data_IF_035260396780
#
_entry.id   IF_035260396780
#
_cell.length_a   1.000
_cell.length_b   1.000
_cell.length_c   1.000
_cell.angle_alpha   90.00
_cell.angle_beta   90.00
_cell.angle_gamma   90.00
#
_symmetry.space_group_name_H-M   'P 1'
#
loop_
_entity.id
_entity.type
_entity.pdbx_description
1 polymer ?
#
# COMPACT_ATOMS: atom_id res chain seq x y z
N UNK A 1 -5.13 2.88 12.00
CA UNK A 1 -6.07 3.48 10.89
C UNK A 1 -7.02 2.67 10.64
N UNK A 2 -7.91 2.93 9.95
CA UNK A 2 -9.49 2.54 9.41
C UNK A 2 -8.71 2.53 7.61
N UNK A 3 -9.22 1.11 7.41
CA UNK A 3 -9.17 0.92 6.08
C UNK A 3 -10.89 0.06 6.06
N UNK A 4 -11.76 0.71 4.89
CA UNK A 4 -12.96 0.26 4.94
C UNK A 4 -12.68 -0.83 3.57
N UNK A 5 -11.79 -1.09 3.01
CA UNK A 5 -11.69 -2.13 2.24
C UNK A 5 -11.24 -3.36 2.95
N UNK A 6 -10.53 -3.78 2.73
CA UNK A 6 -9.77 -5.28 2.63
C UNK A 6 -8.64 -5.46 4.71
N UNK A 7 -8.27 -4.12 4.30
CA UNK A 7 -7.23 -4.30 6.34
C UNK A 7 -8.35 -4.25 7.12
N UNK A 8 -9.19 -3.74 7.35
CA UNK A 8 -10.17 -3.12 7.94
C UNK A 8 -9.37 -2.44 9.65
N UNK A 9 -9.98 -1.98 10.64
CA UNK A 9 -10.05 -1.04 11.70
C UNK A 9 -8.56 -1.21 12.22
N UNK A 10 -7.81 -0.11 12.18
CA UNK A 10 -6.54 -0.32 13.37
C UNK A 10 -5.48 -0.81 12.41
N UNK A 11 -5.79 -1.32 11.49
CA UNK A 11 -4.71 -2.29 10.37
C UNK A 11 -3.13 -1.93 10.61
N UNK A 12 -2.39 -2.65 11.08
CA UNK A 12 -0.60 -2.39 11.25
C UNK A 12 -0.13 -3.48 10.63
N UNK A 13 1.29 -3.45 10.49
CA UNK A 13 2.22 -4.63 10.08
C UNK A 13 1.78 -4.88 8.51
N UNK A 14 1.49 -3.86 7.67
CA UNK A 14 1.02 -4.27 6.65
C UNK A 14 2.14 -4.45 5.57
N UNK A 15 2.39 -5.44 4.85
CA UNK A 15 3.14 -5.84 3.93
C UNK A 15 2.64 -6.53 2.42
N UNK A 16 3.38 -6.63 1.18
CA UNK A 16 3.15 -7.04 0.12
C UNK A 16 3.89 -7.44 -0.33
N UNK A 17 3.91 -8.40 -1.32
CA UNK A 17 4.37 -9.41 -2.58
C UNK A 17 3.26 -9.79 -3.22
N UNK A 18 4.34 -9.64 -4.23
CA UNK A 18 3.93 -10.25 -5.65
C UNK A 18 4.23 -11.44 -5.68
N UNK A 19 3.04 -12.44 -5.94
CA UNK A 19 3.11 -14.31 -6.17
C UNK A 19 2.92 -14.61 -7.78
N UNK A 20 2.15 -13.83 -8.53
CA UNK A 20 2.18 -14.21 -10.22
C UNK A 20 1.98 -12.81 -11.07
N UNK A 21 2.72 -12.85 -11.94
CA UNK A 21 2.77 -11.57 -12.57
C UNK A 21 2.13 -12.10 -14.31
N UNK A 22 1.19 -11.41 -15.12
CA UNK A 22 1.43 -11.19 -16.43
C UNK A 22 1.60 -10.32 -16.70
N UNK A 23 2.68 -10.09 -17.34
CA UNK A 23 3.32 -8.95 -18.12
C UNK A 23 2.64 -8.63 -19.34
N UNK A 24 1.81 -8.94 -20.24
CA UNK A 24 1.43 -8.83 -21.38
C UNK A 24 -0.17 -7.92 -21.04
N UNK A 25 -0.45 -8.06 -19.82
CA UNK A 25 -1.60 -7.32 -19.16
C UNK A 25 -1.17 -6.36 -18.31
N UNK A 26 -0.23 -6.47 -17.79
CA UNK A 26 0.30 -5.70 -16.98
C UNK A 26 -0.07 -5.67 -15.73
N UNK A 27 -0.53 -6.89 -15.24
CA UNK A 27 -1.21 -7.37 -14.44
C UNK A 27 -0.63 -8.33 -13.16
N UNK A 28 -0.64 -7.95 -11.50
CA UNK A 28 -0.01 -8.59 -10.92
C UNK A 28 -0.72 -9.32 -9.83
N UNK A 29 -0.93 -10.24 -8.75
CA UNK A 29 -1.35 -10.68 -8.23
C UNK A 29 -0.78 -10.72 -6.59
N UNK A 30 -1.26 -9.40 -6.28
CA UNK A 30 -0.56 -9.25 -4.94
C UNK A 30 -0.92 -9.86 -3.67
N UNK A 31 -0.31 -10.48 -2.75
CA UNK A 31 -0.55 -11.06 -1.56
C UNK A 31 -0.14 -9.61 -0.48
N UNK A 32 -1.35 -9.53 0.67
CA UNK A 32 -1.53 -8.56 1.63
C UNK A 32 -0.71 -9.48 2.78
N UNK A 33 -0.17 -9.40 3.59
CA UNK A 33 0.00 -9.67 5.34
C UNK A 33 0.05 -8.59 6.12
N UNK A 34 -1.18 -8.54 6.92
CA UNK A 34 -1.69 -7.65 7.53
C UNK A 34 -1.82 -7.92 9.44
N UNK A 35 -2.17 -6.92 10.21
CA UNK A 35 -2.70 -7.50 11.55
C UNK A 35 -3.87 -5.82 12.01
N UNK A 36 -4.83 -6.30 12.16
CA UNK A 36 -5.52 -5.21 12.52
C UNK A 36 -6.39 -5.28 14.13
N UNK A 37 -7.54 -4.57 14.25
CA UNK A 37 -8.22 -5.06 15.35
C UNK A 37 -9.06 -5.96 15.63
N UNK A 38 -9.50 -6.74 14.66
CA UNK A 38 -11.06 -7.62 14.90
C UNK A 38 -9.65 -8.70 15.93
N UNK A 39 -8.61 -9.30 15.83
CA UNK A 39 -8.01 -10.01 16.86
C UNK A 39 -7.03 -9.41 17.68
N UNK A 40 -7.25 -8.19 18.23
CA UNK A 40 -6.85 -7.64 19.00
C UNK A 40 -5.37 -7.14 18.59
N UNK A 41 -4.64 -7.74 17.43
CA UNK A 41 -3.38 -7.30 16.83
C UNK A 41 -2.59 -9.12 17.08
N UNK A 42 -3.32 -9.78 17.49
CA UNK A 42 -2.82 -10.92 17.96
C UNK A 42 -2.25 -11.31 16.56
N UNK A 43 -3.78 -12.03 15.28
CA UNK A 43 -3.53 -12.45 14.47
C UNK A 43 -3.08 -12.19 13.05
N UNK A 44 -2.46 -12.75 12.49
CA UNK A 44 -2.03 -12.05 10.82
C UNK A 44 -2.96 -12.74 10.34
N UNK A 45 -3.35 -11.58 9.50
CA UNK A 45 -4.14 -12.01 8.63
C UNK A 45 -3.91 -11.70 6.84
N UNK A 46 -4.26 -12.26 5.81
CA UNK A 46 -3.86 -12.36 4.70
C UNK A 46 -4.60 -12.68 3.51
N UNK A 47 -4.90 -11.40 2.54
CA UNK A 47 -5.49 -11.42 1.26
C UNK A 47 -4.73 -11.02 0.44
N UNK A 48 -5.64 -11.48 -1.12
CA UNK A 48 -4.76 -11.95 -2.30
C UNK A 48 -4.98 -10.98 -3.34
N UNK A 49 -4.64 -9.77 -4.31
CA UNK A 49 -5.85 -8.87 -5.00
C UNK A 49 -4.71 -9.15 -5.98
N UNK A 50 -6.40 -8.94 -7.44
CA UNK A 50 -5.80 -8.84 -8.58
C UNK A 50 -5.35 -7.08 -8.70
N UNK A 51 -4.11 -6.54 -8.81
CA UNK A 51 -3.88 -5.32 -9.07
C UNK A 51 -2.94 -5.11 -10.55
N UNK A 52 -3.76 -3.99 -11.47
CA UNK A 52 -3.77 -3.82 -13.05
C UNK A 52 -2.90 -2.25 -12.67
N UNK A 53 -1.70 -2.57 -13.69
CA UNK A 53 -1.36 -0.55 -14.23
C UNK A 53 -2.44 -0.49 -15.20
N UNK A 54 -3.02 1.25 -14.29
CA UNK A 54 -3.87 1.34 -15.58
C UNK A 54 -3.54 2.87 -15.47
N UNK A 55 -4.35 4.05 -16.51
CA UNK A 55 -4.20 5.15 -17.34
C UNK A 55 -5.17 6.22 -15.61
N UNK A 56 -5.07 6.79 -15.37
CA UNK A 56 -6.03 7.72 -14.65
C UNK A 56 -5.54 9.31 -14.86
N UNK A 57 -6.44 9.83 -14.20
CA UNK A 57 -6.44 11.74 -14.36
C UNK A 57 -6.12 11.82 -15.95
N UNK A 58 -7.11 11.28 -16.91
CA UNK A 58 -6.55 11.48 -18.66
C UNK A 58 -4.96 11.54 -19.24
N UNK A 59 -4.47 10.49 -17.94
CA UNK A 59 -2.96 10.46 -18.66
C UNK A 59 -3.02 9.54 -20.48
N UNK A 60 -2.59 9.79 -21.16
CA UNK A 60 -3.09 9.25 -22.78
C UNK A 60 -1.43 8.17 -23.05
N UNK A 61 -0.63 8.55 -22.53
CA UNK A 61 0.89 8.03 -23.15
C UNK A 61 1.69 6.43 -21.98
N UNK A 62 1.14 6.65 -20.59
CA UNK A 62 1.62 6.05 -19.45
C UNK A 62 0.89 5.82 -18.74
N UNK A 63 0.88 4.80 -18.00
CA UNK A 63 0.34 4.10 -16.74
C UNK A 63 0.89 4.77 -15.40
N UNK A 64 -0.21 5.31 -14.54
CA UNK A 64 -0.16 5.98 -13.22
C UNK A 64 -0.32 5.88 -12.45
N UNK A 65 -1.46 4.60 -11.96
CA UNK A 65 -2.12 4.14 -11.11
C UNK A 65 -2.01 3.03 -10.85
N UNK A 66 -2.66 2.27 -10.03
CA UNK A 66 -2.95 0.37 -10.12
C UNK A 66 -4.46 0.71 -9.69
N UNK A 67 -5.14 -0.34 -10.29
CA UNK A 67 -6.24 -0.56 -9.64
C UNK A 67 -6.36 -1.89 -9.12
N UNK A 68 -6.67 -2.08 -7.82
CA UNK A 68 -7.36 -3.30 -7.53
C UNK A 68 -8.43 -3.71 -7.69
N UNK A 69 -8.62 -5.37 -7.41
CA UNK A 69 -9.57 -5.90 -7.52
C UNK A 69 -9.81 -6.71 -6.39
N UNK A 70 -10.83 -6.47 -5.45
CA UNK A 70 -10.65 -7.08 -4.46
C UNK A 70 -11.43 -8.40 -4.11
N UNK A 71 -11.48 -9.21 -3.10
CA UNK A 71 -12.30 -10.37 -3.19
C UNK A 71 -14.05 -10.33 -3.69
N UNK A 72 -14.70 -9.28 -2.88
CA UNK A 72 -15.75 -8.37 -3.23
C UNK A 72 -15.90 -8.07 -4.65
N UNK A 73 -14.90 -8.28 -5.64
CA UNK A 73 -15.14 -7.44 -6.95
C UNK A 73 -15.24 -6.04 -6.53
N UNK A 74 -14.80 -5.37 -5.47
CA UNK A 74 -14.76 -3.71 -4.90
C UNK A 74 -13.88 -3.41 -6.20
N UNK A 75 -13.70 -2.63 -6.86
CA UNK A 75 -12.80 -1.83 -7.59
C UNK A 75 -12.19 -0.47 -6.35
N UNK A 76 -10.72 -0.51 -6.65
CA UNK A 76 -10.09 0.56 -5.67
C UNK A 76 -8.88 1.28 -7.09
N UNK A 77 -8.85 2.21 -7.05
CA UNK A 77 -7.29 3.02 -7.85
C UNK A 77 -7.36 3.77 -7.01
N UNK A 78 -5.47 3.44 -7.16
CA UNK A 78 -4.44 4.09 -6.47
C UNK A 78 -3.64 4.99 -7.19
N UNK A 79 -3.46 6.40 -7.58
CA UNK A 79 -2.93 7.35 -8.62
C UNK A 79 -1.35 7.25 -7.85
N UNK A 80 -0.51 6.75 -8.95
CA UNK A 80 1.19 7.00 -8.45
C UNK A 80 1.25 8.80 -8.51
N UNK A 81 2.39 8.98 -6.70
CA UNK A 81 2.09 10.44 -6.61
C UNK A 81 3.70 10.58 -7.34
N UNK A 82 4.68 9.49 -6.43
CA UNK A 82 5.74 9.61 -7.18
C UNK A 82 6.30 8.21 -6.50
N UNK A 83 7.75 7.78 -7.29
CA UNK A 83 8.31 6.94 -7.20
C UNK A 83 9.44 6.93 -7.33
N UNK A 84 10.85 6.25 -6.95
CA UNK A 84 11.96 6.80 -7.52
C UNK A 84 12.23 5.01 -7.88
N UNK A 85 11.28 4.13 -8.15
CA UNK A 85 11.64 3.36 -8.96
C UNK A 85 12.29 2.01 -8.42
N UNK A 86 12.65 2.44 -7.09
CA UNK A 86 13.61 1.26 -6.60
C UNK A 86 13.10 0.56 -5.47
N UNK A 87 13.34 1.98 -4.04
CA UNK A 87 13.07 1.67 -2.64
C UNK A 87 11.48 2.39 -2.60
N UNK A 88 10.75 3.28 -3.05
CA UNK A 88 9.59 3.79 -2.40
C UNK A 88 8.23 4.38 -3.42
N UNK A 89 7.58 3.98 -3.47
CA UNK A 89 6.31 4.04 -4.39
C UNK A 89 5.24 4.94 -3.07
N UNK A 90 4.70 6.19 -3.90
CA UNK A 90 3.61 7.54 -2.67
C UNK A 90 2.61 6.59 -3.80
N UNK A 91 1.43 6.48 -2.96
CA UNK A 91 0.64 6.22 -3.56
C UNK A 91 -0.51 7.34 -2.88
N UNK A 92 -1.81 8.12 -4.00
CA UNK A 92 -2.75 8.17 -2.73
C UNK A 92 -4.30 7.76 -3.42
N UNK A 93 -4.65 7.23 -1.95
CA UNK A 93 -5.59 6.31 -1.91
C UNK A 93 -6.97 7.27 -1.71
N UNK A 94 -7.46 7.77 -3.15
CA UNK A 94 -8.66 8.80 -2.89
C UNK A 94 -9.83 8.46 -2.03
N UNK A 95 -10.40 6.75 -1.83
CA UNK A 95 -11.52 6.43 -0.75
C UNK A 95 -10.80 6.24 0.73
N UNK A 96 -9.55 6.44 0.94
CA UNK A 96 -9.56 6.79 2.46
C UNK A 96 -9.93 7.77 3.42
N UNK A 97 -9.74 7.40 4.47
CA UNK A 97 -10.87 8.31 5.58
C UNK A 97 -11.85 8.79 5.08
N UNK A 98 -13.14 7.68 5.07
CA UNK A 98 -14.25 8.20 4.54
C UNK A 98 -14.47 8.87 2.91
N UNK A 99 -13.46 8.74 2.48
CA UNK A 99 -13.53 9.53 1.04
C UNK A 99 -12.90 11.14 0.97
N UNK A 100 -11.89 11.51 2.39
CA UNK A 100 -11.42 13.07 2.33
C UNK A 100 -10.06 12.70 1.44
N UNK A 101 -9.46 11.20 1.36
CA UNK A 101 -8.55 10.73 0.95
C UNK A 101 -7.17 10.69 1.55
N UNK A 102 -6.54 9.65 1.40
CA UNK A 102 -5.13 9.83 2.04
C UNK A 102 -3.65 9.27 1.05
N UNK A 103 -2.55 9.59 1.88
CA UNK A 103 -1.40 9.20 1.04
C UNK A 103 -0.63 8.39 1.72
N UNK A 104 -0.01 6.85 0.96
CA UNK A 104 0.60 5.76 1.32
C UNK A 104 2.00 5.75 0.93
N UNK A 105 3.13 5.89 1.63
CA UNK A 105 4.31 5.35 1.23
C UNK A 105 4.79 4.48 1.89
N UNK A 106 4.95 3.37 0.66
CA UNK A 106 5.38 2.11 0.52
C UNK A 106 7.00 1.77 0.30
N UNK A 107 7.58 1.23 1.23
CA UNK A 107 9.35 1.46 0.88
C UNK A 107 9.93 -0.68 0.99
N UNK A 108 10.45 -0.79 -0.10
CA UNK A 108 11.10 -1.83 0.27
C UNK A 108 11.52 -2.73 1.26
N UNK A 109 11.25 -3.72 1.58
CA UNK A 109 11.51 -4.07 3.14
C UNK A 109 13.09 -3.99 3.00
N UNK A 110 14.27 -3.91 2.45
CA UNK A 110 15.67 -4.21 2.49
C UNK A 110 15.78 -2.53 2.89
N UNK A 111 14.78 -1.38 3.02
CA UNK A 111 15.53 -0.33 2.75
C UNK A 111 14.23 0.15 4.05
N UNK A 112 13.57 -0.57 4.86
CA UNK A 112 12.76 -0.23 5.74
C UNK A 112 12.77 1.07 6.88
N UNK A 113 14.62 0.74 6.92
CA UNK A 113 15.74 1.68 8.10
C UNK A 113 15.83 2.91 7.26
N UNK A 114 16.10 2.83 5.95
CA UNK A 114 16.98 3.50 5.35
C UNK A 114 16.04 4.83 4.22
N UNK A 115 14.47 4.73 4.68
CA UNK A 115 13.52 5.51 3.77
C UNK A 115 14.12 6.38 3.30
N UNK A 116 14.81 6.62 2.05
CA UNK A 116 15.25 7.71 1.26
C UNK A 116 14.57 9.65 1.56
N UNK A 117 15.61 10.38 1.83
CA UNK A 117 14.76 11.29 2.23
C UNK A 117 14.21 12.35 1.18
N UNK A 118 14.08 11.80 -0.18
CA UNK A 118 13.75 11.95 -1.45
C UNK A 118 11.59 11.80 -0.67
N UNK A 119 11.71 10.36 -0.62
CA UNK A 119 10.38 9.77 -0.25
C UNK A 119 9.86 10.03 0.66
N UNK A 120 10.36 10.84 2.22
CA UNK A 120 10.21 11.51 3.16
C UNK A 120 9.62 12.93 2.79
N UNK A 121 10.36 13.55 2.08
CA UNK A 121 10.00 14.82 1.82
C UNK A 121 8.46 14.87 0.89
N UNK A 122 8.37 14.06 0.03
CA UNK A 122 7.23 13.80 -1.03
C UNK A 122 5.80 13.42 -0.18
N UNK A 123 5.88 12.45 0.68
CA UNK A 123 5.18 12.41 1.57
C UNK A 123 4.74 13.45 2.71
N UNK A 124 5.88 13.96 3.20
CA UNK A 124 5.39 15.47 3.78
C UNK A 124 4.87 16.62 2.96
N UNK A 125 5.27 16.87 2.13
CA UNK A 125 4.86 18.18 0.55
C UNK A 125 3.48 17.84 0.63
N UNK A 126 2.96 16.49 0.28
CA UNK A 126 1.75 16.53 -0.48
C UNK A 126 0.48 15.47 0.50
N UNK A 127 1.08 15.46 1.48
CA UNK A 127 0.30 14.96 2.73
C UNK A 127 -0.12 16.64 3.54
N UNK A 128 0.99 17.41 3.25
CA UNK A 128 0.10 18.89 4.25
C UNK A 128 0.82 18.51 5.78
N UNK A 129 0.87 19.89 6.03
CA UNK A 129 1.05 20.06 7.58
C UNK A 129 -0.05 19.94 9.16
N UNK A 130 -0.83 19.81 8.36
CA UNK A 130 -2.44 19.28 9.11
C UNK A 130 -2.79 18.06 8.97
N UNK A 131 -1.82 16.72 8.33
CA UNK A 131 -2.46 15.60 8.49
C UNK A 131 -1.61 14.87 9.51
N UNK A 132 -2.36 14.14 10.16
CA UNK A 132 -1.68 13.17 10.99
C UNK A 132 -0.86 11.61 10.03
N UNK A 133 0.23 12.14 9.87
CA UNK A 133 1.00 10.72 9.26
C UNK A 133 0.92 9.50 10.66
N UNK A 134 1.13 8.24 10.05
CA UNK A 134 1.14 6.92 10.62
C UNK A 134 1.90 6.00 10.40
N UNK A 135 2.74 5.87 11.22
CA UNK A 135 3.71 4.88 10.73
C UNK A 135 3.03 3.19 11.05
N UNK A 136 2.70 2.73 9.91
CA UNK A 136 1.86 1.41 9.62
C UNK A 136 2.84 0.46 9.98
N UNK A 137 3.73 0.26 9.65
CA UNK A 137 4.65 -0.60 9.43
C UNK A 137 5.97 -0.51 10.23
N UNK A 138 6.06 -1.48 11.68
CA UNK A 138 7.17 -1.11 12.63
C UNK A 138 8.29 -2.48 12.48
N UNK A 139 9.57 -2.02 11.95
CA UNK A 139 10.05 -3.49 11.71
C UNK A 139 9.95 -4.22 12.94
N UNK A 140 10.51 -3.77 14.64
CA UNK A 140 10.62 -4.45 15.93
C UNK A 140 9.07 -5.16 16.19
N UNK A 141 8.34 -4.45 15.78
CA UNK A 141 7.07 -4.76 16.05
C UNK A 141 6.35 -5.54 15.14
N UNK A 142 7.10 -5.79 14.06
CA UNK A 142 5.98 -6.28 12.61
C UNK A 142 6.79 -7.77 12.31
N UNK A 143 7.73 -8.20 13.41
CA UNK A 143 8.95 -9.29 13.21
C UNK A 143 8.53 -10.56 12.99
N UNK A 144 7.66 -10.96 13.26
CA UNK A 144 6.77 -12.15 13.12
C UNK A 144 5.79 -11.97 12.05
N UNK A 145 5.48 -10.86 11.27
CA UNK A 145 4.65 -11.08 10.03
C UNK A 145 5.17 -10.73 9.07
N UNK A 146 6.67 -10.31 9.10
CA UNK A 146 7.68 -10.00 8.16
C UNK A 146 8.70 -11.88 7.72
N UNK A 147 8.46 -12.55 8.87
CA UNK A 147 9.01 -14.01 8.74
C UNK A 147 7.96 -14.68 7.99
N UNK A 148 6.66 -14.59 7.89
CA UNK A 148 5.45 -15.09 7.26
C UNK A 148 5.20 -14.77 5.65
N UNK A 149 5.81 -13.61 5.33
CA UNK A 149 5.77 -12.88 4.13
C UNK A 149 6.82 -13.33 2.95
N UNK A 150 7.64 -13.79 3.56
CA UNK A 150 9.34 -14.39 2.86
C UNK A 150 9.21 -16.14 2.43
N UNK A 151 7.72 -16.81 3.38
CA UNK A 151 7.39 -17.73 2.52
C UNK A 151 7.01 -18.26 1.43
#
# INVERSE_FOLDING_TARGET
QNDSASWGTMFRCLTVNETRRNETTKTVWSQFVFQNASSEGNETFTVTEKVEAVKHYNYTNHTNAIKYTLANGTQLVDPLVFSDGKICDLFYAPYADNGTGGYELWVNSDHIDQIPSCCNFMLEFFAGTNRKVYNIYDKKKCEFVGKQAKK
#
